data_IF_502495599393
#
_entry.id   IF_502495599393
#
_cell.length_a   1.000
_cell.length_b   1.000
_cell.length_c   1.000
_cell.angle_alpha   90.00
_cell.angle_beta   90.00
_cell.angle_gamma   90.00
#
_symmetry.space_group_name_H-M   'P 1'
#
loop_
_entity.id
_entity.type
_entity.pdbx_description
1 polymer ?
#
# COMPACT_ATOMS: atom_id res chain seq x y z
N UNK A 1 -22.48 9.95 12.85
CA UNK A 1 -21.90 9.45 12.21
C UNK A 1 -20.61 10.19 11.63
N UNK A 2 -19.34 10.22 12.66
CA UNK A 2 -18.25 10.46 12.30
C UNK A 2 -17.75 10.18 10.76
N UNK A 3 -17.88 10.53 9.30
CA UNK A 3 -17.19 10.12 8.34
C UNK A 3 -15.58 10.38 8.70
N UNK A 4 -15.00 9.13 8.49
CA UNK A 4 -13.28 9.23 8.50
C UNK A 4 -13.25 10.16 6.90
N UNK A 5 -11.99 11.10 6.87
CA UNK A 5 -11.74 11.61 5.82
C UNK A 5 -11.30 10.41 4.78
N UNK A 6 -12.22 10.35 3.38
CA UNK A 6 -11.43 9.33 2.73
C UNK A 6 -10.04 10.22 2.31
N UNK A 7 -8.83 9.28 2.72
CA UNK A 7 -7.58 9.36 2.23
C UNK A 7 -7.91 9.26 0.48
N UNK A 8 -7.00 10.60 0.17
CA UNK A 8 -7.29 10.18 -1.58
C UNK A 8 -6.48 9.27 -2.13
N UNK A 9 -7.82 8.12 -2.68
CA UNK A 9 -7.35 6.83 -2.96
C UNK A 9 -6.26 6.77 -4.05
N UNK A 10 -5.19 5.77 -4.63
CA UNK A 10 -4.46 5.72 -5.19
C UNK A 10 -5.81 5.17 -6.54
N UNK A 11 -6.18 5.66 -7.37
CA UNK A 11 -6.40 5.34 -8.59
C UNK A 11 -6.38 5.15 -10.00
N UNK A 12 -5.09 5.19 -9.47
CA UNK A 12 -4.30 4.77 -10.97
C UNK A 12 -2.67 3.83 -10.98
N UNK A 13 -2.55 2.57 -11.25
CA UNK A 13 -1.35 2.35 -11.25
C UNK A 13 -0.95 1.41 -12.73
N UNK A 14 -0.14 2.34 -13.42
CA UNK A 14 0.60 1.93 -14.73
C UNK A 14 1.13 0.20 -14.72
N UNK A 15 1.12 -0.51 -15.61
CA UNK A 15 1.60 -1.96 -15.79
C UNK A 15 3.28 -1.84 -15.50
N UNK A 16 3.84 -1.03 -15.38
CA UNK A 16 5.20 -0.88 -14.95
C UNK A 16 4.99 -0.53 -12.82
N UNK A 17 3.95 -0.24 -12.53
CA UNK A 17 3.87 -0.71 -11.57
C UNK A 17 3.95 1.02 -10.79
N UNK A 18 4.27 1.82 -11.60
CA UNK A 18 4.21 3.98 -11.08
C UNK A 18 2.56 3.71 -10.66
N UNK A 19 2.48 4.88 -9.84
CA UNK A 19 1.19 5.23 -9.53
C UNK A 19 1.39 6.48 -10.42
N UNK A 20 0.56 7.90 -10.30
CA UNK A 20 0.35 8.97 -10.94
C UNK A 20 1.51 10.09 -10.76
N UNK A 21 2.08 10.05 -10.02
CA UNK A 21 3.40 10.85 -9.00
C UNK A 21 4.62 10.45 -9.95
N UNK A 22 4.65 9.07 -10.30
CA UNK A 22 5.17 8.53 -11.11
C UNK A 22 7.07 8.52 -10.46
N UNK A 23 7.21 8.72 -9.24
CA UNK A 23 7.94 8.70 -8.73
C UNK A 23 8.63 6.86 -7.96
N UNK A 24 9.57 6.72 -7.97
CA UNK A 24 10.42 5.33 -7.85
C UNK A 24 10.00 5.33 -6.36
N UNK A 25 9.82 5.81 -5.43
CA UNK A 25 9.15 5.76 -3.90
C UNK A 25 7.97 5.29 -3.94
N UNK A 26 7.53 5.79 -4.98
CA UNK A 26 5.84 4.98 -4.92
C UNK A 26 5.55 3.94 -5.92
N UNK A 27 5.25 3.17 -5.38
CA UNK A 27 4.92 1.96 -6.33
C UNK A 27 3.69 0.91 -6.13
N UNK A 28 3.24 0.60 -6.79
CA UNK A 28 1.56 -0.01 -7.03
C UNK A 28 1.64 -0.98 -8.08
N UNK A 29 0.47 -2.14 -7.60
CA UNK A 29 -0.07 -3.35 -8.20
C UNK A 29 -1.44 -3.16 -8.55
N UNK A 30 -1.79 -2.99 -9.79
CA UNK A 30 -3.15 -3.19 -10.04
C UNK A 30 -3.87 -4.86 -10.05
N UNK A 31 -4.81 -4.86 -8.97
CA UNK A 31 -5.57 -6.05 -8.66
C UNK A 31 -6.85 -5.88 -9.48
N UNK A 32 -7.40 -7.42 -9.89
CA UNK A 32 -8.60 -7.25 -10.05
C UNK A 32 -9.82 -6.29 -10.14
N UNK A 33 -9.84 -6.28 -8.36
CA UNK A 33 -10.88 -5.72 -7.40
C UNK A 33 -10.30 -4.59 -6.95
N UNK A 34 -8.88 -3.77 -7.22
CA UNK A 34 -8.57 -2.70 -6.38
C UNK A 34 -7.36 -2.19 -7.00
N UNK A 35 -6.01 -1.60 -6.25
CA UNK A 35 -5.02 -0.90 -6.64
C UNK A 35 -3.88 -1.20 -5.14
N UNK A 36 -3.42 -1.74 -4.76
CA UNK A 36 -2.34 -2.04 -3.91
C UNK A 36 -0.81 -1.26 -4.12
N UNK A 37 -0.23 -0.34 -2.72
CA UNK A 37 0.40 0.83 -3.54
C UNK A 37 1.58 0.72 -1.99
N UNK A 38 2.86 1.09 -2.32
CA UNK A 38 3.84 1.00 -0.98
C UNK A 38 4.41 2.66 -1.95
N UNK A 39 4.49 3.73 -0.21
CA UNK A 39 4.99 4.63 -0.81
C UNK A 39 6.35 5.21 0.54
N UNK A 40 7.66 5.89 0.65
CA UNK A 40 8.04 6.31 1.25
C UNK A 40 8.46 7.59 1.19
N UNK A 41 8.44 8.25 2.57
CA UNK A 41 8.64 9.90 2.56
C UNK A 41 9.91 9.68 3.22
N UNK A 42 10.49 11.13 2.98
CA UNK A 42 11.84 11.29 3.35
C UNK A 42 12.45 11.07 4.57
N UNK A 43 11.17 11.38 5.64
CA UNK A 43 11.57 11.38 7.06
C UNK A 43 11.55 9.78 7.51
N UNK A 44 11.58 8.68 6.13
CA UNK A 44 11.53 7.37 6.97
C UNK A 44 10.64 6.90 7.19
N UNK A 45 9.13 7.57 6.42
CA UNK A 45 7.50 6.94 7.21
C UNK A 45 7.83 6.12 5.73
N UNK A 46 7.53 4.61 5.93
CA UNK A 46 6.75 3.91 4.82
C UNK A 46 5.38 3.55 4.94
N UNK A 47 4.50 4.03 4.21
CA UNK A 47 2.82 3.36 3.74
C UNK A 47 2.23 2.49 3.04
N UNK A 48 1.64 1.45 3.26
CA UNK A 48 0.90 0.92 2.31
C UNK A 48 -0.20 0.97 2.45
N UNK A 49 -0.90 1.31 1.06
CA UNK A 49 -2.06 1.47 0.71
C UNK A 49 -3.26 0.71 0.06
N UNK A 50 -4.26 -0.01 0.11
CA UNK A 50 -5.20 -0.40 -1.05
C UNK A 50 -6.46 0.15 -1.04
N UNK A 51 -6.81 0.36 -2.04
CA UNK A 51 -8.23 0.72 -2.85
C UNK A 51 -8.82 0.30 -3.22
N UNK A 52 -9.88 -0.72 -2.84
CA UNK A 52 -10.39 -1.62 -3.35
C UNK A 52 -12.09 -0.70 -4.25
N UNK A 53 -11.67 -1.15 -5.59
CA UNK A 53 -12.33 -0.85 -6.65
C UNK A 53 -13.85 -1.50 -6.90
N UNK A 54 -13.60 -2.41 -6.62
CA UNK A 54 -15.21 -3.53 -6.80
C UNK A 54 -15.26 -4.60 -5.95
N UNK A 55 -16.27 -5.56 -5.73
CA UNK A 55 -16.46 -6.88 -5.18
C UNK A 55 -16.94 -6.40 -3.55
N UNK A 56 -17.22 -7.69 -3.12
CA UNK A 56 -17.82 -7.85 -1.91
C UNK A 56 -16.74 -7.27 -1.03
N UNK A 57 -17.24 -6.76 0.27
CA UNK A 57 -16.21 -6.61 2.05
C UNK A 57 -15.01 -7.70 1.90
N UNK A 58 -14.05 -7.39 2.16
CA UNK A 58 -12.89 -7.84 2.47
C UNK A 58 -12.41 -7.72 3.65
N UNK A 59 -11.87 -8.75 4.31
CA UNK A 59 -11.05 -8.95 5.76
C UNK A 59 -9.03 -8.67 4.87
N UNK A 60 -8.37 -7.35 5.03
CA UNK A 60 -7.23 -7.71 4.59
C UNK A 60 -6.50 -7.32 5.65
N UNK A 61 -5.26 -7.42 5.71
CA UNK A 61 -3.79 -7.30 6.36
C UNK A 61 -2.88 -6.56 5.55
N UNK A 62 -2.50 -4.89 5.59
CA UNK A 62 -1.70 -4.42 4.99
C UNK A 62 -0.44 -4.33 5.59
N UNK A 63 1.14 -4.25 4.83
CA UNK A 63 2.29 -4.71 5.41
C UNK A 63 3.21 -4.40 4.46
N UNK A 64 4.26 -4.14 4.72
CA UNK A 64 5.65 -4.04 4.18
C UNK A 64 6.44 -5.48 4.10
N UNK A 65 7.46 -5.45 3.48
CA UNK A 65 8.60 -6.43 3.07
C UNK A 65 9.94 -4.94 3.37
N UNK A 66 10.65 -5.28 4.32
CA UNK A 66 12.05 -4.65 4.29
C UNK A 66 13.60 -5.59 4.47
N UNK A 67 13.99 -5.62 3.71
CA UNK A 67 15.46 -6.83 3.53
C UNK A 67 14.74 -8.23 4.21
N UNK A 68 13.82 -8.81 3.20
CA UNK A 68 13.15 -10.12 3.10
C UNK A 68 12.09 -10.15 4.48
N UNK A 69 12.36 -9.18 5.80
CA UNK A 69 11.43 -9.67 6.78
C UNK A 69 9.74 -8.97 6.51
N UNK A 70 8.73 -9.57 6.53
CA UNK A 70 7.25 -9.01 6.54
C UNK A 70 6.69 -8.51 7.63
N UNK A 71 6.31 -7.35 7.39
CA UNK A 71 5.60 -6.40 8.98
C UNK A 71 4.05 -6.85 8.45
N UNK A 72 3.25 -7.23 8.83
CA UNK A 72 1.59 -7.00 8.81
C UNK A 72 1.12 -5.98 10.38
N UNK A 73 0.40 -5.52 9.70
CA UNK A 73 -0.78 -4.67 10.43
C UNK A 73 -2.04 -5.89 11.10
N UNK A 74 -2.80 -5.07 12.46
CA UNK A 74 -4.26 -5.80 12.26
C UNK A 74 -5.04 -5.84 10.92
N UNK A 75 -5.43 -6.74 10.43
CA UNK A 75 -6.53 -6.77 9.68
C UNK A 75 -7.84 -5.86 9.79
N UNK A 76 -7.82 -5.40 8.95
CA UNK A 76 -9.36 -4.43 8.31
C UNK A 76 -10.00 -4.71 7.77
N UNK A 77 -11.64 -4.58 7.82
CA UNK A 77 -12.39 -4.65 6.70
C UNK A 77 -12.63 -3.79 5.42
N UNK A 78 -12.89 -3.89 4.32
CA UNK A 78 -12.46 -3.09 2.92
C UNK A 78 -13.40 -3.65 2.17
N UNK A 79 -14.08 -2.43 2.24
CA UNK A 79 -16.00 -2.73 0.96
C UNK A 79 -15.30 -2.01 -0.12
N UNK A 80 -16.13 -2.11 -1.30
CA UNK A 80 -15.98 -1.49 -2.66
C UNK A 80 -15.92 0.20 -2.23
N UNK A 81 -15.09 0.79 -3.17
CA UNK A 81 -15.24 2.38 -3.15
C UNK A 81 -14.16 2.64 -1.76
N UNK A 82 -13.71 1.94 -0.67
CA UNK A 82 -13.28 2.03 0.37
C UNK A 82 -11.34 2.42 0.06
N UNK A 83 -10.62 3.04 0.75
CA UNK A 83 -9.28 2.81 0.63
C UNK A 83 -8.79 2.72 2.02
N UNK A 84 -7.65 2.05 2.31
CA UNK A 84 -7.18 1.82 3.80
C UNK A 84 -5.93 2.00 3.46
N UNK A 85 -4.86 2.69 4.62
CA UNK A 85 -3.98 3.12 5.18
C UNK A 85 -3.56 2.81 6.27
N UNK A 86 -2.22 2.25 6.09
CA UNK A 86 -0.93 1.88 7.39
C UNK A 86 0.53 2.83 7.22
N UNK A 87 0.63 2.96 7.64
CA UNK A 87 2.28 4.21 8.05
C UNK A 87 2.73 3.05 9.18
N UNK A 88 4.37 3.45 8.85
CA UNK A 88 5.27 2.61 9.64
C UNK A 88 6.24 3.84 9.80
N UNK A 89 6.77 4.25 10.86
CA UNK A 89 8.13 5.77 11.14
C UNK A 89 9.02 4.45 11.53
N UNK A 90 9.95 4.04 10.52
CA UNK A 90 11.04 3.00 10.60
C UNK A 90 12.39 4.07 10.85
N UNK A 91 12.16 5.41 10.83
CA UNK A 91 13.43 6.33 10.92
C UNK A 91 13.68 6.59 9.23
N UNK A 92 14.88 7.53 9.47
CA UNK A 92 15.34 8.20 8.31
C UNK A 92 16.08 7.17 7.39
N UNK A 93 16.76 5.99 8.06
CA UNK A 93 17.48 5.54 7.32
C UNK A 93 16.83 4.15 6.52
N UNK A 94 15.40 4.31 6.71
CA UNK A 94 14.47 3.59 6.04
C UNK A 94 14.44 3.97 4.33
N UNK A 95 14.44 5.45 4.57
CA UNK A 95 14.33 6.26 3.59
C UNK A 95 15.39 5.38 1.76
N UNK A 96 15.22 5.71 0.92
CA UNK A 96 15.30 5.01 0.10
C UNK A 96 16.10 4.04 -0.01
N UNK A 97 15.67 2.76 1.23
CA UNK A 97 15.62 1.27 1.17
C UNK A 97 14.92 1.07 0.60
N UNK A 98 14.93 -0.68 0.18
CA UNK A 98 14.26 -1.71 -0.84
C UNK A 98 12.88 -1.84 0.15
N UNK A 99 11.59 -1.17 -0.22
CA UNK A 99 10.49 -1.77 -0.07
C UNK A 99 9.48 -2.01 -0.76
N UNK A 100 8.59 -3.14 0.08
CA UNK A 100 7.85 -4.01 -1.15
C UNK A 100 6.42 -3.73 -0.37
N UNK A 101 5.82 -2.97 -0.81
CA UNK A 101 4.04 -2.95 -0.37
C UNK A 101 3.70 -4.66 -0.20
N UNK A 102 2.80 -5.44 1.13
CA UNK A 102 2.06 -5.80 1.16
C UNK A 102 0.76 -5.83 1.58
N UNK A 103 0.14 -6.83 0.62
CA UNK A 103 -1.46 -6.82 1.53
C UNK A 103 -1.99 -8.58 1.68
N UNK A 104 -2.25 -9.60 2.59
CA UNK A 104 -3.17 -10.16 2.86
C UNK A 104 -4.45 -10.43 3.00
N UNK A 105 -5.30 -10.88 1.71
CA UNK A 105 -6.74 -11.53 2.10
C UNK A 105 -7.19 -12.99 1.50
N UNK A 106 -6.20 -13.63 2.11
CA UNK A 106 -6.78 -14.63 1.73
C UNK A 106 -5.47 -15.44 0.42
N UNK A 107 -4.86 -14.53 0.34
CA UNK A 107 -3.71 -14.64 -0.77
C UNK A 107 -2.90 -13.77 -0.24
N UNK A 108 -1.66 -13.51 -0.48
CA UNK A 108 -0.68 -12.48 -0.13
C UNK A 108 -0.64 -12.18 -1.53
N UNK A 109 -0.48 -10.66 -2.19
CA UNK A 109 -0.30 -9.95 -3.00
C UNK A 109 1.31 -8.47 -2.56
N UNK A 110 1.91 -8.22 -3.25
CA UNK A 110 2.87 -7.44 -3.12
C UNK A 110 3.17 -6.37 -4.67
N UNK A 111 3.40 -5.07 -4.22
CA UNK A 111 4.20 -4.34 -4.91
C UNK A 111 5.53 -4.30 -5.51
N UNK A 112 5.65 -3.74 -6.79
CA UNK A 112 7.06 -3.79 -7.00
C UNK A 112 8.15 -3.15 -5.65
N UNK A 113 9.22 -2.85 -5.72
CA UNK A 113 10.08 -2.64 -4.88
C UNK A 113 10.47 -1.09 -5.01
N UNK A 114 9.90 -0.41 -4.05
CA UNK A 114 9.96 0.86 -3.86
C UNK A 114 11.76 1.14 -3.94
N UNK A 115 12.47 2.30 -4.30
CA UNK A 115 13.81 2.69 -4.12
C UNK A 115 14.03 4.21 -4.93
N UNK A 116 15.02 4.80 -4.63
CA UNK A 116 15.70 6.16 -4.91
C UNK A 116 16.62 4.71 -5.66
#
# INVERSE_FOLDING_TARGET
MISAPTASAITYCDRSGYTATNEPMERCTSLDNGILSVHQASNGVVGTEYYKKSGSTISAKLGYSRSGTSHYASAVSIGSGQTKRVTWSLGASAYCSNIIGLMSAGSTYQTPTSHC
#
